data_IF_817472035127
#
_entry.id   IF_817472035127
#
_cell.length_a   1.000
_cell.length_b   1.000
_cell.length_c   1.000
_cell.angle_alpha   90.00
_cell.angle_beta   90.00
_cell.angle_gamma   90.00
#
_symmetry.space_group_name_H-M   'P 1'
#
loop_
_entity.id
_entity.type
_entity.pdbx_description
1 polymer ?
2 non-polymer ?
3 water ?
#
# COMPACT_ATOMS: atom_id res chain seq x y z
N UNK A 1 4.12 6.69 -6.56
CA UNK A 1 4.20 5.80 -7.70
C UNK A 1 4.14 4.37 -7.19
N UNK A 2 3.59 3.49 -7.98
CA UNK A 2 3.49 2.07 -7.60
C UNK A 2 2.43 1.41 -8.40
N UNK A 3 1.82 0.35 -7.80
CA UNK A 3 0.76 -0.40 -8.44
C UNK A 3 -0.41 -0.55 -7.45
N UNK A 4 -1.62 -0.55 -8.01
CA UNK A 4 -2.80 -0.88 -7.21
C UNK A 4 -3.83 -1.45 -8.14
N UNK A 5 -4.81 -2.19 -7.55
CA UNK A 5 -5.83 -2.82 -8.35
C UNK A 5 -6.42 -3.99 -7.59
N UNK A 6 -6.87 -4.98 -8.38
CA UNK A 6 -7.54 -6.17 -7.86
C UNK A 6 -7.04 -7.40 -8.55
N UNK A 7 -7.00 -8.49 -7.73
CA UNK A 7 -6.86 -9.84 -8.27
C UNK A 7 -8.26 -10.47 -8.18
N UNK A 8 -8.67 -11.06 -9.28
CA UNK A 8 -10.03 -11.67 -9.40
C UNK A 8 -9.95 -13.05 -9.98
N UNK A 9 -11.01 -13.82 -9.76
CA UNK A 9 -11.18 -15.14 -10.31
C UNK A 9 -11.69 -15.00 -11.74
N UNK A 10 -11.02 -15.67 -12.69
CA UNK A 10 -11.36 -15.55 -14.11
C UNK A 10 -12.72 -16.11 -14.45
N UNK A 11 -13.28 -16.97 -13.62
CA UNK A 11 -14.61 -17.56 -13.90
C UNK A 11 -15.70 -16.72 -13.30
N UNK A 12 -15.55 -16.28 -12.05
CA UNK A 12 -16.63 -15.61 -11.35
C UNK A 12 -16.61 -14.11 -11.46
N UNK A 13 -15.41 -13.52 -11.69
CA UNK A 13 -15.23 -12.09 -11.62
C UNK A 13 -15.15 -11.53 -10.22
N UNK A 14 -15.13 -12.39 -9.20
CA UNK A 14 -15.05 -11.96 -7.84
C UNK A 14 -13.63 -11.83 -7.38
N UNK A 15 -13.39 -10.95 -6.42
CA UNK A 15 -12.03 -10.72 -5.87
C UNK A 15 -11.53 -11.93 -5.12
N UNK A 16 -10.18 -12.07 -5.10
CA UNK A 16 -9.50 -13.17 -4.41
C UNK A 16 -8.62 -12.65 -3.33
N UNK A 17 -8.85 -13.19 -2.14
CA UNK A 17 -8.04 -12.83 -0.97
C UNK A 17 -6.75 -13.67 -0.88
N UNK A 18 -5.70 -13.11 -0.32
CA UNK A 18 -4.43 -13.79 -0.03
C UNK A 18 -3.69 -14.24 -1.29
N UNK A 19 -4.03 -13.66 -2.45
CA UNK A 19 -3.14 -13.83 -3.62
C UNK A 19 -1.86 -13.03 -3.31
N UNK A 20 -0.76 -13.51 -3.85
CA UNK A 20 0.48 -12.80 -3.73
C UNK A 20 0.96 -12.32 -5.07
N UNK A 21 1.40 -11.09 -5.12
CA UNK A 21 2.08 -10.54 -6.31
C UNK A 21 3.52 -10.35 -5.94
N UNK A 22 4.40 -11.00 -6.66
CA UNK A 22 5.84 -10.86 -6.49
C UNK A 22 6.41 -10.06 -7.65
N UNK A 23 7.18 -9.09 -7.27
CA UNK A 23 7.77 -8.16 -8.20
C UNK A 23 9.25 -8.57 -8.34
N UNK A 24 9.69 -8.90 -9.51
CA UNK A 24 11.10 -9.38 -9.66
C UNK A 24 12.03 -8.27 -9.24
N UNK A 25 13.01 -8.69 -8.41
CA UNK A 25 14.01 -7.73 -7.92
C UNK A 25 13.67 -6.96 -6.70
N UNK A 26 12.44 -7.11 -6.17
CA UNK A 26 11.94 -6.28 -5.09
C UNK A 26 11.58 -7.24 -3.95
N UNK A 27 12.16 -7.07 -2.78
CA UNK A 27 11.84 -7.86 -1.64
C UNK A 27 10.46 -7.38 -1.07
N UNK A 28 9.80 -8.30 -0.39
CA UNK A 28 8.51 -8.08 0.33
C UNK A 28 7.38 -8.15 -0.65
N UNK A 29 6.78 -9.27 -0.70
CA UNK A 29 5.76 -9.35 -1.70
C UNK A 29 4.42 -8.68 -1.34
N UNK A 30 3.50 -8.59 -2.32
CA UNK A 30 2.26 -7.88 -2.21
C UNK A 30 1.18 -8.92 -1.87
N UNK A 31 0.30 -8.73 -0.88
CA UNK A 31 -0.76 -9.66 -0.57
C UNK A 31 -2.14 -8.99 -0.79
N UNK A 32 -3.10 -9.66 -1.37
CA UNK A 32 -4.41 -9.08 -1.60
C UNK A 32 -5.29 -9.16 -0.33
N UNK A 33 -6.14 -8.17 -0.19
CA UNK A 33 -7.11 -8.14 0.90
C UNK A 33 -8.35 -8.94 0.57
N UNK A 34 -9.31 -8.66 1.47
CA UNK A 34 -10.48 -9.50 1.53
C UNK A 34 -11.26 -9.74 0.17
N UNK A 35 -11.35 -8.65 -0.58
CA UNK A 35 -12.05 -8.58 -1.86
C UNK A 35 -11.08 -8.32 -3.00
N UNK A 36 -9.83 -8.75 -2.85
CA UNK A 36 -8.89 -8.79 -3.95
C UNK A 36 -8.00 -7.57 -4.09
N UNK A 37 -8.15 -6.55 -3.26
CA UNK A 37 -7.42 -5.32 -3.43
C UNK A 37 -5.97 -5.46 -3.05
N UNK A 38 -5.11 -4.67 -3.75
CA UNK A 38 -3.72 -4.60 -3.36
C UNK A 38 -3.18 -3.23 -3.65
N UNK A 39 -2.05 -2.89 -3.03
CA UNK A 39 -1.38 -1.62 -3.24
C UNK A 39 0.08 -1.81 -2.89
N UNK A 40 0.99 -1.23 -3.68
CA UNK A 40 2.40 -1.19 -3.26
C UNK A 40 3.10 -0.02 -3.94
N UNK A 41 3.86 0.76 -3.17
CA UNK A 41 4.76 1.76 -3.74
C UNK A 41 5.90 1.08 -4.46
N UNK A 42 6.29 1.63 -5.62
CA UNK A 42 7.46 1.19 -6.38
C UNK A 42 8.04 2.47 -7.03
N UNK A 43 9.32 2.59 -7.10
CA UNK A 43 9.87 3.77 -7.85
C UNK A 43 9.59 3.63 -9.29
N UNK A 44 9.59 4.72 -10.06
CA UNK A 44 9.30 4.62 -11.48
C UNK A 44 10.28 3.70 -12.21
N UNK A 45 9.77 2.87 -13.06
CA UNK A 45 10.55 1.83 -13.72
C UNK A 45 9.65 0.82 -14.33
N UNK A 46 10.22 -0.28 -14.78
CA UNK A 46 9.48 -1.33 -15.46
C UNK A 46 9.68 -2.60 -14.67
N UNK A 47 8.56 -3.33 -14.44
CA UNK A 47 8.56 -4.45 -13.51
C UNK A 47 7.91 -5.67 -14.12
N UNK A 48 8.39 -6.84 -13.67
CA UNK A 48 7.82 -8.13 -14.04
C UNK A 48 7.14 -8.73 -12.81
N UNK A 49 5.88 -9.07 -12.97
CA UNK A 49 5.00 -9.50 -11.86
C UNK A 49 4.61 -10.95 -12.04
N UNK A 50 4.61 -11.65 -10.90
CA UNK A 50 4.09 -13.04 -10.87
C UNK A 50 3.00 -13.06 -9.80
N UNK A 51 1.86 -13.61 -10.14
CA UNK A 51 0.72 -13.65 -9.20
C UNK A 51 0.38 -15.10 -8.94
N UNK A 52 0.41 -15.48 -7.65
CA UNK A 52 0.12 -16.88 -7.30
C UNK A 52 -0.94 -16.96 -6.21
N UNK A 53 -1.67 -18.08 -6.24
CA UNK A 53 -2.64 -18.40 -5.18
C UNK A 53 -2.87 -19.89 -5.27
N UNK A 54 -2.65 -20.63 -4.18
CA UNK A 54 -2.79 -22.04 -4.21
C UNK A 54 -4.14 -22.44 -4.75
N UNK A 55 -4.17 -23.35 -5.70
CA UNK A 55 -5.36 -23.76 -6.33
C UNK A 55 -5.71 -23.05 -7.62
N UNK A 56 -4.92 -22.05 -8.00
CA UNK A 56 -5.09 -21.27 -9.21
C UNK A 56 -3.83 -21.41 -10.05
N UNK A 57 -4.05 -21.23 -11.32
CA UNK A 57 -2.95 -21.17 -12.26
C UNK A 57 -2.16 -19.88 -12.03
N UNK A 58 -0.83 -19.92 -11.93
CA UNK A 58 -0.11 -18.67 -11.71
C UNK A 58 -0.16 -17.81 -12.97
N UNK A 59 -0.07 -16.52 -12.75
CA UNK A 59 -0.11 -15.54 -13.84
C UNK A 59 1.17 -14.76 -13.86
N UNK A 60 1.70 -14.57 -15.08
CA UNK A 60 2.89 -13.77 -15.28
C UNK A 60 2.53 -12.57 -16.12
N UNK A 61 2.89 -11.36 -15.65
CA UNK A 61 2.66 -10.12 -16.38
C UNK A 61 3.96 -9.36 -16.46
N UNK A 62 4.51 -9.26 -17.66
CA UNK A 62 5.81 -8.62 -17.86
C UNK A 62 5.65 -7.18 -18.27
N UNK A 63 6.73 -6.46 -18.05
CA UNK A 63 6.87 -5.10 -18.65
C UNK A 63 5.76 -4.15 -18.13
N UNK A 64 5.49 -4.13 -16.85
CA UNK A 64 4.57 -3.26 -16.22
C UNK A 64 5.28 -1.94 -15.93
N UNK A 65 4.85 -0.87 -16.58
CA UNK A 65 5.49 0.40 -16.45
C UNK A 65 4.84 1.22 -15.35
N UNK A 66 5.66 1.71 -14.40
CA UNK A 66 5.24 2.49 -13.29
C UNK A 66 5.83 3.90 -13.48
N UNK A 67 4.92 4.90 -13.58
CA UNK A 67 5.27 6.28 -13.80
C UNK A 67 5.09 7.06 -12.51
N UNK A 68 5.63 8.28 -12.43
CA UNK A 68 5.46 9.12 -11.27
C UNK A 68 3.98 9.43 -11.04
N UNK A 69 3.63 9.68 -9.78
CA UNK A 69 2.29 10.10 -9.39
C UNK A 69 1.51 8.98 -8.80
N UNK A 70 0.17 9.01 -8.95
CA UNK A 70 -0.68 7.94 -8.42
C UNK A 70 -0.19 6.61 -8.89
N UNK A 71 -0.51 5.59 -8.07
CA UNK A 71 -0.24 4.22 -8.42
C UNK A 71 -0.80 3.84 -9.77
N UNK A 72 -0.14 2.98 -10.45
CA UNK A 72 -0.53 2.45 -11.76
C UNK A 72 -1.62 1.39 -11.53
N UNK A 73 -2.78 1.57 -12.18
CA UNK A 73 -3.89 0.66 -12.01
C UNK A 73 -3.68 -0.57 -12.82
N UNK A 74 -3.85 -1.73 -12.21
CA UNK A 74 -3.79 -2.96 -12.98
C UNK A 74 -4.46 -4.05 -12.20
N UNK A 75 -5.18 -4.81 -12.96
CA UNK A 75 -5.94 -5.95 -12.45
C UNK A 75 -5.36 -7.23 -13.00
N UNK A 76 -5.56 -8.33 -12.24
CA UNK A 76 -5.09 -9.63 -12.61
C UNK A 76 -6.18 -10.63 -12.49
N UNK A 77 -6.35 -11.48 -13.47
CA UNK A 77 -7.38 -12.53 -13.46
C UNK A 77 -6.74 -13.91 -13.37
N UNK A 78 -7.10 -14.65 -12.34
CA UNK A 78 -6.48 -15.97 -12.09
C UNK A 78 -7.52 -17.02 -12.43
N UNK A 79 -7.07 -18.05 -13.15
CA UNK A 79 -7.91 -19.16 -13.52
C UNK A 79 -7.77 -20.28 -12.52
N UNK A 80 -8.89 -20.83 -12.00
CA UNK A 80 -8.78 -21.93 -11.06
C UNK A 80 -8.16 -23.16 -11.79
N UNK A 81 -7.25 -23.96 -11.18
CA UNK A 81 -6.76 -25.14 -11.81
C UNK A 81 -8.09 -25.93 -12.15
N UNK B 1 13.55 10.41 16.27
CA UNK B 1 12.86 11.35 15.34
C UNK B 1 12.05 10.50 14.38
N UNK B 2 11.19 11.16 13.71
CA UNK B 2 10.37 10.47 12.73
C UNK B 2 9.04 11.14 12.61
N UNK B 3 8.04 10.36 12.31
CA UNK B 3 6.65 10.84 12.12
C UNK B 3 5.75 10.04 13.10
N UNK B 4 4.93 10.74 13.87
CA UNK B 4 4.13 10.10 14.92
C UNK B 4 2.74 10.65 14.72
N UNK B 5 1.73 9.84 15.17
CA UNK B 5 0.41 10.37 15.21
C UNK B 5 -0.62 9.25 15.13
N UNK B 6 -1.73 9.58 14.47
CA UNK B 6 -2.85 8.69 14.32
C UNK B 6 -3.33 8.68 12.88
N UNK B 7 -3.77 7.54 12.44
CA UNK B 7 -4.56 7.40 11.23
C UNK B 7 -6.01 7.25 11.66
N UNK B 8 -6.88 8.09 11.12
CA UNK B 8 -8.28 8.16 11.52
C UNK B 8 -9.17 8.16 10.32
N UNK B 9 -10.40 7.68 10.52
CA UNK B 9 -11.43 7.77 9.49
C UNK B 9 -11.92 9.22 9.41
N UNK B 10 -11.89 9.80 8.23
CA UNK B 10 -12.26 11.20 8.06
C UNK B 10 -13.71 11.49 8.40
N UNK B 11 -14.59 10.50 8.30
CA UNK B 11 -16.05 10.59 8.58
C UNK B 11 -16.44 10.50 9.99
N UNK B 12 -15.73 9.64 10.73
CA UNK B 12 -16.08 9.39 12.11
C UNK B 12 -15.10 9.91 13.10
N UNK B 13 -13.85 10.08 12.69
CA UNK B 13 -12.77 10.37 13.61
C UNK B 13 -12.21 9.19 14.38
N UNK B 14 -12.71 7.97 14.08
CA UNK B 14 -12.18 6.80 14.79
C UNK B 14 -10.72 6.52 14.35
N UNK B 15 -9.88 6.19 15.31
CA UNK B 15 -8.58 5.66 14.95
C UNK B 15 -8.70 4.33 14.23
N UNK B 16 -7.90 4.13 13.19
CA UNK B 16 -7.98 2.96 12.33
C UNK B 16 -6.78 2.04 12.60
N UNK B 17 -7.06 0.84 13.05
CA UNK B 17 -6.05 -0.22 13.23
C UNK B 17 -5.75 -0.84 11.88
N UNK B 18 -4.54 -1.40 11.76
CA UNK B 18 -4.17 -2.23 10.61
C UNK B 18 -3.92 -1.43 9.31
N UNK B 19 -3.85 -0.12 9.39
CA UNK B 19 -3.49 0.68 8.21
C UNK B 19 -1.98 0.55 7.95
N UNK B 20 -1.59 0.45 6.70
CA UNK B 20 -0.21 0.32 6.32
C UNK B 20 0.37 1.69 5.95
N UNK B 21 1.49 2.02 6.58
CA UNK B 21 2.18 3.30 6.27
C UNK B 21 3.47 2.95 5.57
N UNK B 22 3.63 3.53 4.39
CA UNK B 22 4.76 3.32 3.50
C UNK B 22 5.49 4.69 3.35
N UNK B 23 6.80 4.63 3.22
CA UNK B 23 7.63 5.79 2.92
C UNK B 23 8.25 5.59 1.56
N UNK B 24 8.04 6.51 0.61
CA UNK B 24 8.59 6.34 -0.70
C UNK B 24 10.08 6.20 -0.65
N UNK B 25 10.59 5.23 -1.40
CA UNK B 25 12.02 4.98 -1.45
C UNK B 25 12.58 4.07 -0.38
N UNK B 26 11.74 3.63 0.57
CA UNK B 26 12.14 2.80 1.67
C UNK B 26 11.28 1.59 1.69
N UNK B 27 11.86 0.41 1.60
CA UNK B 27 11.07 -0.84 1.45
C UNK B 27 10.90 -1.43 2.79
N UNK B 28 10.11 -0.81 3.60
CA UNK B 28 9.86 -1.22 5.04
C UNK B 28 8.62 -0.55 5.54
N UNK B 29 7.54 -1.27 5.68
CA UNK B 29 6.27 -0.72 6.10
C UNK B 29 6.03 -0.93 7.54
N UNK B 30 5.14 -0.14 8.11
CA UNK B 30 4.62 -0.35 9.45
C UNK B 30 3.10 -0.34 9.39
N UNK B 31 2.49 -0.79 10.47
CA UNK B 31 1.05 -0.86 10.60
C UNK B 31 0.58 -0.18 11.81
N UNK B 32 -0.58 0.48 11.75
CA UNK B 32 -1.13 1.18 12.92
C UNK B 32 -1.70 0.25 13.95
N UNK B 33 -1.62 0.73 15.16
CA UNK B 33 -2.14 0.00 16.33
C UNK B 33 -3.63 0.23 16.57
N UNK B 34 -4.10 -0.35 17.68
CA UNK B 34 -5.53 -0.43 17.95
C UNK B 34 -6.24 0.90 18.14
N UNK B 35 -5.50 1.94 18.51
CA UNK B 35 -6.05 3.27 18.60
C UNK B 35 -5.78 4.11 17.31
N UNK B 36 -5.27 3.48 16.26
CA UNK B 36 -4.86 4.20 15.08
C UNK B 36 -3.47 4.78 15.17
N UNK B 37 -2.77 4.48 16.25
CA UNK B 37 -1.47 5.10 16.54
C UNK B 37 -0.35 4.51 15.69
N UNK B 38 0.64 5.36 15.42
CA UNK B 38 1.88 4.88 14.82
C UNK B 38 3.02 5.81 15.23
N UNK B 39 4.24 5.28 15.09
CA UNK B 39 5.43 6.15 15.15
C UNK B 39 6.46 5.53 14.18
N UNK B 40 6.69 6.19 13.05
CA UNK B 40 7.64 5.75 12.07
C UNK B 40 9.01 6.40 12.36
N UNK B 41 9.98 5.60 12.75
CA UNK B 41 11.36 6.12 13.11
C UNK B 41 12.13 6.34 11.84
N UNK B 42 12.55 7.61 11.64
CA UNK B 42 13.32 8.00 10.43
C UNK B 42 14.34 9.02 10.89
N UNK B 43 15.53 8.98 10.26
CA UNK B 43 16.47 10.08 10.47
C UNK B 43 15.86 11.38 9.85
N UNK B 44 16.33 12.51 10.28
CA UNK B 44 15.80 13.80 9.73
C UNK B 44 15.96 13.87 8.25
N UNK B 45 14.90 14.42 7.58
CA UNK B 45 14.86 14.49 6.15
C UNK B 45 13.42 14.83 5.75
N UNK B 46 13.20 14.84 4.44
CA UNK B 46 11.88 15.09 3.87
C UNK B 46 11.42 13.84 3.17
N UNK B 47 10.20 13.42 3.37
CA UNK B 47 9.71 12.11 2.93
C UNK B 47 8.30 12.26 2.36
N UNK B 48 7.94 11.29 1.55
CA UNK B 48 6.58 11.18 1.04
C UNK B 48 5.97 9.92 1.68
N UNK B 49 4.85 10.05 2.37
CA UNK B 49 4.18 8.93 3.08
C UNK B 49 2.90 8.56 2.39
N UNK B 50 2.66 7.27 2.26
CA UNK B 50 1.40 6.76 1.75
C UNK B 50 0.77 5.87 2.82
N UNK B 51 -0.53 6.05 3.03
CA UNK B 51 -1.30 5.29 4.01
C UNK B 51 -2.42 4.57 3.31
N UNK B 52 -2.52 3.27 3.54
CA UNK B 52 -3.50 2.45 2.83
C UNK B 52 -4.20 1.51 3.82
N UNK B 53 -5.49 1.37 3.62
CA UNK B 53 -6.30 0.44 4.40
C UNK B 53 -7.45 0.03 3.52
N UNK B 54 -7.74 -1.26 3.40
CA UNK B 54 -8.88 -1.75 2.66
C UNK B 54 -10.13 -0.97 3.06
N UNK B 55 -10.90 -0.60 2.02
CA UNK B 55 -12.12 0.14 2.21
C UNK B 55 -11.95 1.64 2.23
N UNK B 56 -10.71 2.13 2.14
CA UNK B 56 -10.40 3.55 2.18
C UNK B 56 -9.60 3.94 0.93
N UNK B 57 -9.77 5.18 0.49
CA UNK B 57 -8.92 5.72 -0.57
C UNK B 57 -7.48 5.77 -0.08
N UNK B 58 -6.51 5.47 -0.94
CA UNK B 58 -5.11 5.63 -0.52
C UNK B 58 -4.80 7.08 -0.32
N UNK B 59 -3.99 7.38 0.68
CA UNK B 59 -3.64 8.75 1.01
C UNK B 59 -2.14 8.92 0.82
N UNK B 60 -1.69 9.88 0.00
CA UNK B 60 -0.26 10.19 -0.12
C UNK B 60 -0.06 11.61 0.33
N UNK B 61 0.83 11.83 1.28
CA UNK B 61 1.18 13.16 1.72
C UNK B 61 2.64 13.35 1.41
N UNK B 62 2.89 14.37 0.57
CA UNK B 62 4.24 14.67 0.15
C UNK B 62 4.95 15.68 1.00
N UNK B 63 6.35 15.51 0.77
CA UNK B 63 7.25 16.49 1.37
C UNK B 63 6.97 16.71 2.85
N UNK B 64 6.83 15.61 3.57
CA UNK B 64 6.72 15.66 5.00
C UNK B 64 8.12 15.79 5.58
N UNK B 65 8.19 16.61 6.64
CA UNK B 65 9.55 17.06 7.07
C UNK B 65 9.74 16.53 8.46
N UNK B 66 10.70 15.58 8.53
CA UNK B 66 11.28 15.11 9.77
C UNK B 66 12.72 15.93 10.17
N UNK B 67 12.64 16.50 11.36
CA UNK B 67 13.63 17.38 11.90
C UNK B 67 14.56 16.55 12.82
N UNK B 68 15.63 17.12 13.27
CA UNK B 68 16.27 16.55 14.39
C UNK B 68 15.29 16.79 15.60
N UNK B 69 15.44 16.04 16.62
CA UNK B 69 14.71 16.21 17.82
C UNK B 69 13.44 15.37 17.96
N UNK B 70 12.41 15.90 18.63
CA UNK B 70 11.17 15.14 18.82
C UNK B 70 10.47 14.77 17.49
N UNK B 71 9.71 13.70 17.51
CA UNK B 71 8.94 13.27 16.34
C UNK B 71 8.03 14.37 15.80
N UNK B 72 7.92 14.46 14.49
CA UNK B 72 6.98 15.26 13.81
C UNK B 72 5.58 14.66 14.03
N UNK B 73 4.64 15.43 14.63
CA UNK B 73 3.33 14.91 14.89
C UNK B 73 2.40 15.21 13.71
N UNK B 74 1.86 14.14 13.11
CA UNK B 74 1.06 14.29 11.91
C UNK B 74 0.00 13.26 12.02
N UNK B 75 -1.26 13.68 11.86
CA UNK B 75 -2.31 12.69 11.76
C UNK B 75 -2.73 12.59 10.30
N UNK B 76 -3.21 11.46 9.95
CA UNK B 76 -3.64 11.20 8.61
C UNK B 76 -5.10 10.81 8.62
N UNK B 77 -5.93 11.50 7.82
CA UNK B 77 -7.35 11.17 7.77
C UNK B 77 -7.80 10.58 6.50
N UNK B 78 -8.14 9.33 6.60
CA UNK B 78 -8.42 8.47 5.45
C UNK B 78 -9.88 8.56 5.09
N UNK B 79 -10.17 8.70 3.82
CA UNK B 79 -11.50 8.86 3.30
C UNK B 79 -12.07 7.51 2.91
N UNK B 80 -13.17 7.04 3.50
CA UNK B 80 -13.75 5.78 3.03
C UNK B 80 -14.19 5.88 1.61
N UNK B 81 -14.08 4.81 0.88
CA UNK B 81 -14.62 4.78 -0.47
C UNK B 81 -16.07 5.19 -0.53
N UNK B 82 -16.83 4.63 0.41
CA UNK B 82 -18.27 5.16 0.62
C UNK B 82 -18.56 6.72 0.48
X LIG C 1 -7.58 0.48 -0.27
X LIG C 1 -9.08 0.58 -0.21
X LIG C 1 -7.01 1.11 -1.56
X LIG C 1 -8.03 1.25 -2.59
X LIG C 1 -5.80 0.40 -2.23
X LIG C 1 -5.73 -0.80 -3.12
#
# INVERSE_FOLDING_TARGET
SGVKGFVKDSITGSGLENATISVAGINHNITTGRFGDFYRLLVPGTYNLTVVLTGYMPLTVTNVVVKEGPATEVDFSLRPHH
SGVKGFVKDSITGSGLENATISVAGINHNITTGRFGDFYRLLVPGTYNLTVVLTGYMPLTVTNVVVKEGPATEVDFSLRPHH
GOL C1 O1 C2 O2 C3 O3
#
